data_IF_940401086333
#
_entry.id   IF_940401086333
#
_cell.length_a   1.000
_cell.length_b   1.000
_cell.length_c   1.000
_cell.angle_alpha   90.00
_cell.angle_beta   90.00
_cell.angle_gamma   90.00
#
_symmetry.space_group_name_H-M   'P 1'
#
loop_
_entity.id
_entity.type
_entity.pdbx_description
1 polymer ?
#
# COMPACT_ATOMS: atom_id res chain seq x y z
N UNK A 1 -20.81 -11.68 -19.40
CA UNK A 1 -19.77 -11.08 -18.56
C UNK A 1 -20.16 -9.80 -19.85
N UNK A 2 -20.18 -8.64 -18.93
CA UNK A 2 -20.30 -7.31 -19.98
C UNK A 2 -18.82 -6.73 -20.42
N UNK A 3 -18.17 -7.19 -21.20
CA UNK A 3 -16.93 -6.97 -21.83
C UNK A 3 -16.85 -5.52 -22.40
N UNK A 4 -17.52 -5.17 -22.82
CA UNK A 4 -17.33 -3.67 -23.60
C UNK A 4 -17.83 -2.76 -22.32
N UNK A 5 -18.31 -2.85 -21.55
CA UNK A 5 -18.44 -1.57 -20.21
C UNK A 5 -17.25 -1.75 -19.84
N UNK A 6 -16.11 -3.13 -19.55
CA UNK A 6 -14.83 -3.10 -18.88
C UNK A 6 -14.11 -2.46 -19.65
N UNK A 7 -14.23 -2.61 -20.97
CA UNK A 7 -13.16 -2.05 -22.13
C UNK A 7 -13.10 -0.82 -22.33
N UNK A 8 -14.40 0.01 -21.70
CA UNK A 8 -14.71 1.08 -21.36
C UNK A 8 -14.23 1.87 -20.59
N UNK A 9 -13.66 1.59 -19.33
CA UNK A 9 -13.49 1.97 -18.14
C UNK A 9 -12.11 1.71 -17.81
N UNK A 10 -11.45 0.49 -18.64
CA UNK A 10 -9.90 0.65 -18.98
C UNK A 10 -9.83 1.59 -19.97
N UNK A 11 -10.00 1.56 -21.04
CA UNK A 11 -9.58 2.86 -21.95
C UNK A 11 -9.76 4.45 -21.51
N UNK A 12 -10.78 4.55 -21.10
CA UNK A 12 -11.05 5.70 -19.76
C UNK A 12 -9.92 5.98 -18.95
N UNK A 13 -9.53 4.95 -18.13
CA UNK A 13 -8.34 5.07 -16.99
C UNK A 13 -6.97 5.28 -17.76
N UNK A 14 -6.99 4.72 -18.98
CA UNK A 14 -5.55 4.99 -20.01
C UNK A 14 -5.49 6.26 -20.34
N UNK A 15 -6.96 6.86 -20.91
CA UNK A 15 -6.66 8.29 -21.18
C UNK A 15 -6.06 9.40 -19.77
N UNK A 16 -6.95 8.95 -18.92
CA UNK A 16 -6.86 9.22 -17.51
C UNK A 16 -5.33 9.65 -17.39
N UNK A 17 -4.84 8.48 -16.75
CA UNK A 17 -3.41 7.74 -17.29
C UNK A 17 -2.15 8.35 -17.76
N UNK A 18 -2.72 8.99 -19.41
CA UNK A 18 -1.84 9.51 -20.49
C UNK A 18 -1.53 11.01 -19.90
N UNK A 19 -2.67 11.55 -19.33
CA UNK A 19 -3.03 13.27 -19.01
C UNK A 19 -1.77 13.24 -17.66
N UNK A 20 -1.74 12.06 -17.16
CA UNK A 20 -0.81 12.38 -15.87
C UNK A 20 0.90 12.35 -16.58
N UNK A 21 1.22 12.02 -17.39
CA UNK A 21 2.53 12.17 -17.96
C UNK A 21 2.79 13.50 -18.54
N UNK A 22 2.04 14.30 -18.82
CA UNK A 22 2.46 16.05 -19.03
C UNK A 22 2.84 16.37 -17.37
N UNK A 23 2.71 15.80 -16.06
CA UNK A 23 3.59 16.55 -14.86
C UNK A 23 5.04 16.09 -15.25
N UNK A 24 5.66 15.16 -15.06
CA UNK A 24 6.98 14.55 -15.20
C UNK A 24 7.30 15.34 -16.64
N UNK A 25 6.93 15.36 -17.76
CA UNK A 25 7.22 16.25 -18.75
C UNK A 25 7.36 17.91 -18.66
N UNK A 26 6.61 18.16 -17.62
CA UNK A 26 6.96 19.59 -17.06
C UNK A 26 7.80 19.84 -16.31
N UNK A 27 8.74 18.49 -15.69
CA UNK A 27 9.24 18.90 -14.54
C UNK A 27 10.88 18.67 -15.99
N UNK A 28 10.81 17.86 -16.85
CA UNK A 28 11.98 17.25 -17.81
C UNK A 28 12.15 19.36 -18.89
N UNK A 29 11.52 19.76 -18.52
CA UNK A 29 11.66 20.89 -19.10
C UNK A 29 12.07 22.43 -18.23
N UNK A 30 11.25 21.80 -16.63
CA UNK A 30 12.58 22.96 -15.84
C UNK A 30 13.98 22.67 -15.32
N UNK A 31 13.68 21.57 -15.43
CA UNK A 31 15.25 21.24 -15.02
C UNK A 31 16.27 21.00 -16.40
N UNK A 32 15.75 20.74 -17.65
CA UNK A 32 16.45 20.68 -18.79
C UNK A 32 16.95 19.70 -19.29
N UNK A 33 16.58 18.67 -18.67
CA UNK A 33 17.50 17.45 -18.53
C UNK A 33 17.28 16.21 -20.16
N UNK A 34 16.29 16.94 -20.62
CA UNK A 34 16.09 16.19 -22.43
C UNK A 34 15.09 14.90 -21.99
N UNK A 35 14.94 14.63 -21.06
CA UNK A 35 13.95 13.04 -20.51
C UNK A 35 12.39 13.22 -21.25
N UNK A 36 12.29 14.56 -21.18
CA UNK A 36 10.56 15.28 -21.70
C UNK A 36 10.31 14.10 -23.01
N UNK A 37 11.17 14.30 -23.87
CA UNK A 37 10.47 13.51 -25.33
C UNK A 37 10.06 11.92 -24.72
N UNK A 38 10.52 11.13 -24.12
CA UNK A 38 9.64 9.99 -23.41
C UNK A 38 8.34 9.95 -23.10
N UNK A 39 8.25 11.16 -22.02
CA UNK A 39 7.04 11.23 -21.69
C UNK A 39 6.04 11.94 -22.69
N UNK A 40 6.00 12.87 -23.73
CA UNK A 40 5.60 13.49 -24.45
C UNK A 40 5.35 12.09 -25.59
N UNK A 41 5.69 11.48 -25.84
CA UNK A 41 5.60 10.06 -27.44
C UNK A 41 4.60 9.03 -26.65
N UNK A 42 5.04 8.77 -24.38
CA UNK A 42 4.18 8.12 -24.30
C UNK A 42 2.84 8.70 -23.76
N UNK A 43 2.51 10.05 -23.87
CA UNK A 43 1.58 10.75 -23.42
C UNK A 43 0.70 10.35 -25.19
N UNK A 44 1.08 10.30 -26.18
CA UNK A 44 0.20 10.33 -27.48
C UNK A 44 0.07 8.66 -27.31
N UNK A 45 0.54 8.08 -27.54
CA UNK A 45 0.53 6.52 -27.65
C UNK A 45 -0.30 6.12 -26.47
N UNK A 46 -0.31 6.13 -25.20
CA UNK A 46 -1.08 6.17 -24.01
C UNK A 46 -2.54 6.62 -24.49
N UNK A 47 -3.00 7.86 -25.19
CA UNK A 47 -4.15 8.46 -25.11
C UNK A 47 -4.62 7.62 -26.21
N UNK A 48 -3.90 7.35 -27.44
CA UNK A 48 -4.87 6.69 -28.65
C UNK A 48 -4.96 5.49 -28.34
N UNK A 49 -4.28 4.67 -27.52
CA UNK A 49 -4.66 3.18 -26.86
C UNK A 49 -5.66 3.08 -26.19
N UNK A 50 -5.78 4.19 -25.52
CA UNK A 50 -7.18 4.22 -24.65
C UNK A 50 -8.41 4.69 -24.97
N UNK A 51 -8.17 5.96 -26.20
CA UNK A 51 -9.34 6.31 -27.05
C UNK A 51 -10.02 4.86 -28.16
N UNK A 52 -8.79 4.23 -28.74
CA UNK A 52 -9.40 3.13 -29.16
C UNK A 52 -10.43 2.25 -28.67
N UNK A 53 -10.01 1.83 -27.34
CA UNK A 53 -10.45 1.40 -26.37
C UNK A 53 -11.92 1.66 -25.84
N UNK A 54 -11.76 3.28 -25.83
CA UNK A 54 -13.47 4.01 -25.10
C UNK A 54 -14.34 4.00 -26.08
N UNK A 55 -13.80 4.81 -27.37
CA UNK A 55 -14.29 5.70 -28.16
C UNK A 55 -15.68 4.65 -28.73
N UNK A 56 -15.22 3.92 -29.13
CA UNK A 56 -16.36 2.64 -29.72
C UNK A 56 -17.03 2.04 -28.45
N UNK A 57 -17.00 1.81 -27.57
CA UNK A 57 -17.55 1.37 -26.24
C UNK A 57 -18.50 2.03 -24.96
N UNK A 58 -18.30 3.77 -25.83
CA UNK A 58 -19.10 4.60 -24.85
C UNK A 58 -20.18 4.86 -23.77
N UNK A 59 -20.91 4.12 -25.22
CA UNK A 59 -22.61 3.89 -25.19
C UNK A 59 -22.87 2.85 -23.72
N UNK A 60 -22.00 2.11 -23.61
CA UNK A 60 -22.22 0.92 -22.94
C UNK A 60 -22.30 1.31 -21.15
N UNK A 61 -23.29 1.38 -21.02
CA UNK A 61 -23.63 1.58 -19.32
C UNK A 61 -24.12 0.82 -18.69
N UNK A 62 -24.11 -0.53 -18.75
CA UNK A 62 -24.31 -1.61 -18.14
C UNK A 62 -23.86 -1.50 -16.73
N UNK A 63 -24.87 -2.26 -16.04
CA UNK A 63 -24.49 -2.46 -14.36
C UNK A 63 -24.03 -3.47 -14.00
N UNK A 64 -22.62 -3.30 -13.58
CA UNK A 64 -21.36 -4.33 -13.21
C UNK A 64 -21.55 -5.09 -12.16
N UNK A 65 -21.57 -6.28 -12.05
CA UNK A 65 -21.75 -7.38 -11.56
C UNK A 65 -20.69 -7.64 -10.57
N UNK A 66 -20.33 -8.08 -9.14
CA UNK A 66 -18.89 -8.42 -8.83
C UNK A 66 -18.37 -8.82 -9.82
N UNK A 67 -18.38 -9.65 -10.28
CA UNK A 67 -17.31 -10.45 -11.33
C UNK A 67 -16.87 -9.55 -12.00
N UNK A 68 -17.36 -8.48 -12.90
CA UNK A 68 -16.79 -7.83 -13.56
C UNK A 68 -16.05 -6.63 -12.43
N UNK A 69 -16.65 -6.71 -11.63
CA UNK A 69 -15.50 -5.50 -10.49
C UNK A 69 -14.33 -6.38 -10.25
N UNK A 70 -14.18 -7.56 -9.78
CA UNK A 70 -12.92 -8.05 -9.58
C UNK A 70 -12.31 -7.68 -11.06
N UNK A 71 -12.48 -8.04 -12.60
CA UNK A 71 -11.91 -8.00 -13.44
C UNK A 71 -11.53 -6.84 -13.44
N UNK A 72 -11.96 -5.77 -13.55
CA UNK A 72 -11.74 -4.12 -13.95
C UNK A 72 -10.43 -3.72 -13.14
N UNK A 73 -10.32 -4.65 -11.52
CA UNK A 73 -9.25 -4.65 -10.98
C UNK A 73 -7.84 -5.05 -10.72
N UNK A 74 -7.79 -6.55 -11.87
CA UNK A 74 -6.87 -7.17 -11.87
C UNK A 74 -6.88 -6.13 -13.30
N UNK A 75 -7.54 -6.00 -14.07
CA UNK A 75 -6.62 -5.15 -15.47
C UNK A 75 -6.59 -3.80 -15.05
N UNK A 76 -7.12 -2.87 -13.95
CA UNK A 76 -6.68 -1.61 -13.79
C UNK A 76 -4.67 -1.63 -13.59
N UNK A 77 -4.40 -2.39 -12.37
CA UNK A 77 -2.98 -2.83 -12.20
C UNK A 77 -2.18 -3.29 -13.73
N UNK A 78 -2.29 -4.20 -14.05
CA UNK A 78 -2.18 -5.19 -15.13
C UNK A 78 -1.95 -4.44 -16.85
N UNK A 79 -2.72 -3.59 -17.01
CA UNK A 79 -3.15 -2.17 -17.86
C UNK A 79 -2.09 -1.12 -17.54
N UNK A 80 -2.62 -0.84 -16.22
CA UNK A 80 -1.34 0.56 -15.82
C UNK A 80 0.09 0.85 -16.34
N UNK A 81 0.32 -0.68 -15.28
CA UNK A 81 2.11 -0.87 -15.37
C UNK A 81 1.99 -1.11 -16.64
N UNK A 82 1.47 -2.20 -17.10
CA UNK A 82 2.31 -2.18 -18.70
C UNK A 82 2.64 -0.49 -19.61
N UNK A 83 1.55 0.26 -19.63
CA UNK A 83 1.09 1.54 -19.67
C UNK A 83 2.41 2.28 -19.03
N UNK A 84 2.60 2.05 -17.78
CA UNK A 84 3.40 2.86 -16.92
C UNK A 84 5.01 2.92 -17.46
N UNK A 85 5.08 1.43 -18.19
CA UNK A 85 6.36 1.05 -18.44
C UNK A 85 6.88 1.80 -19.87
N UNK A 86 6.38 2.38 -20.88
CA UNK A 86 6.35 3.20 -21.58
C UNK A 86 7.62 4.27 -21.84
N UNK A 87 7.24 4.96 -20.69
CA UNK A 87 8.45 5.92 -20.69
C UNK A 87 9.66 5.46 -20.09
N UNK A 88 9.36 4.70 -19.42
CA UNK A 88 11.24 3.61 -19.32
C UNK A 88 11.77 3.10 -20.56
N UNK A 89 10.15 2.32 -21.49
CA UNK A 89 11.37 1.94 -22.82
C UNK A 89 11.75 3.12 -23.91
N UNK A 90 10.89 4.04 -23.83
CA UNK A 90 11.14 5.13 -24.19
C UNK A 90 12.23 6.59 -24.26
N UNK A 91 12.94 5.74 -23.05
CA UNK A 91 13.99 6.81 -22.35
C UNK A 91 15.14 6.59 -23.25
N UNK A 92 15.97 6.73 -23.62
CA UNK A 92 17.76 6.83 -23.97
C UNK A 92 18.52 6.85 -22.49
N UNK A 93 17.68 7.47 -21.32
CA UNK A 93 18.59 7.49 -20.39
C UNK A 93 17.27 7.18 -19.29
N UNK A 94 17.06 6.02 -18.42
CA UNK A 94 18.36 4.87 -18.54
C UNK A 94 17.58 3.86 -19.56
N UNK A 95 18.85 3.36 -20.43
CA UNK A 95 18.28 2.36 -21.60
C UNK A 95 18.32 1.17 -20.99
N UNK A 96 17.23 0.88 -20.14
CA UNK A 96 16.70 -0.38 -19.78
C UNK A 96 16.13 -1.58 -20.75
N UNK A 97 16.39 -2.63 -20.28
CA UNK A 97 15.46 -3.68 -21.13
C UNK A 97 14.04 -3.41 -20.89
N UNK A 98 13.32 -4.01 -21.95
CA UNK A 98 11.85 -4.50 -22.05
C UNK A 98 11.29 -4.66 -20.28
N UNK A 99 12.23 -5.79 -20.16
CA UNK A 99 11.85 -6.53 -18.30
C UNK A 99 12.33 -5.72 -17.45
N UNK A 100 13.26 -5.19 -17.28
CA UNK A 100 13.77 -4.30 -16.34
C UNK A 100 12.71 -3.08 -16.23
N UNK A 101 12.56 -2.49 -17.62
CA UNK A 101 11.27 -1.32 -17.77
C UNK A 101 9.71 -1.51 -17.19
N UNK A 102 9.53 -3.06 -17.70
CA UNK A 102 8.31 -3.69 -17.36
C UNK A 102 8.00 -3.86 -15.58
N UNK A 103 9.42 -4.20 -14.81
CA UNK A 103 10.04 -4.47 -13.76
C UNK A 103 9.86 -3.35 -12.52
N UNK A 104 10.12 -2.00 -13.10
CA UNK A 104 10.64 -0.70 -12.38
C UNK A 104 9.16 -0.13 -12.27
N UNK A 105 8.20 -0.08 -13.35
CA UNK A 105 6.53 -0.03 -13.63
C UNK A 105 6.03 -0.40 -12.79
N UNK A 106 5.96 -1.58 -12.70
CA UNK A 106 5.10 -2.52 -11.63
C UNK A 106 5.29 -2.23 -10.70
N UNK A 107 7.00 -2.53 -9.92
CA UNK A 107 7.34 -2.41 -8.29
C UNK A 107 6.90 -0.33 -8.25
N UNK A 108 7.31 0.46 -8.88
CA UNK A 108 6.68 1.73 -8.97
C UNK A 108 5.02 1.73 -8.77
N UNK A 109 4.14 1.22 -9.34
CA UNK A 109 2.77 1.36 -9.20
C UNK A 109 2.03 0.66 -8.29
N UNK A 110 2.41 -0.47 -7.56
CA UNK A 110 2.42 -1.66 -6.57
C UNK A 110 2.79 -1.03 -5.56
N UNK A 111 3.43 -0.39 -5.52
CA UNK A 111 4.03 0.41 -4.02
C UNK A 111 4.96 -0.50 -3.76
N UNK A 112 5.50 -1.25 -4.33
CA UNK A 112 6.53 -2.27 -4.06
C UNK A 112 8.14 -2.00 -3.40
N UNK A 113 8.67 -0.60 -4.33
CA UNK A 113 10.03 -0.46 -3.90
C UNK A 113 10.92 -0.92 -4.33
N UNK A 114 11.05 -2.17 -5.01
CA UNK A 114 12.61 -2.91 -5.37
C UNK A 114 12.25 -2.39 -6.78
N UNK A 115 14.20 -1.92 -7.54
CA UNK A 115 14.31 -1.20 -8.35
C UNK A 115 15.82 -2.05 -8.98
N UNK A 116 15.28 -2.71 -10.14
CA UNK A 116 16.93 -2.67 -10.94
C UNK A 116 17.46 -1.63 -11.38
N UNK A 117 17.41 -0.03 -11.11
CA UNK A 117 18.18 0.71 -11.32
C UNK A 117 18.94 0.80 -10.70
N UNK A 118 20.64 1.32 -10.95
CA UNK A 118 21.29 1.78 -10.33
C UNK A 118 22.07 3.04 -10.86
N UNK A 119 22.77 4.12 -9.95
CA UNK A 119 23.02 5.22 -10.44
C UNK A 119 22.40 6.19 -10.09
N UNK A 120 20.83 5.92 -9.46
CA UNK A 120 20.20 6.79 -9.64
C UNK A 120 19.56 8.35 -9.67
N UNK A 121 21.50 8.91 -8.68
CA UNK A 121 21.98 9.95 -8.55
C UNK A 121 21.87 11.25 -9.57
N UNK A 122 22.62 10.09 -10.84
CA UNK A 122 22.93 10.37 -12.46
C UNK A 122 21.71 10.33 -13.29
N UNK A 123 20.52 10.13 -12.87
CA UNK A 123 19.23 10.00 -13.55
C UNK A 123 18.48 11.55 -13.79
N UNK A 124 17.97 11.63 -15.57
CA UNK A 124 17.32 12.75 -15.20
C UNK A 124 16.17 12.90 -14.20
N UNK A 125 15.79 14.24 -13.78
CA UNK A 125 15.04 14.79 -12.69
C UNK A 125 13.85 13.87 -13.11
N UNK A 126 12.90 13.81 -14.27
CA UNK A 126 11.72 13.67 -14.71
C UNK A 126 11.71 12.33 -14.58
N UNK A 127 12.73 11.42 -14.81
CA UNK A 127 12.82 9.98 -15.23
C UNK A 127 12.45 9.50 -12.96
N UNK A 128 13.17 10.70 -12.61
CA UNK A 128 13.53 9.62 -10.72
C UNK A 128 11.65 10.70 -10.34
N UNK A 129 11.03 12.31 -10.53
CA UNK A 129 10.12 12.12 -10.29
C UNK A 129 8.66 10.94 -11.22
N UNK A 130 8.91 10.92 -12.13
CA UNK A 130 7.93 9.49 -12.38
C UNK A 130 7.81 8.53 -11.51
N UNK A 131 9.19 7.73 -11.54
CA UNK A 131 9.18 6.84 -10.09
C UNK A 131 8.42 6.72 -9.36
N UNK A 132 8.63 7.88 -8.31
CA UNK A 132 8.05 8.75 -6.89
C UNK A 132 6.76 8.80 -7.10
N UNK A 133 6.48 9.20 -8.69
CA UNK A 133 4.94 9.54 -9.20
C UNK A 133 3.87 8.59 -9.09
N UNK A 134 4.55 7.38 -10.06
CA UNK A 134 4.20 5.95 -9.81
C UNK A 134 3.66 5.54 -8.61
N UNK A 135 4.47 5.65 -7.50
CA UNK A 135 4.54 5.08 -6.29
C UNK A 135 2.89 6.14 -5.69
N UNK A 136 2.76 7.61 -5.72
CA UNK A 136 1.92 8.08 -5.16
C UNK A 136 1.06 7.62 -5.95
N UNK A 137 0.62 7.54 -7.07
CA UNK A 137 -0.73 7.19 -7.83
C UNK A 137 -0.95 5.26 -7.49
N UNK A 138 -0.32 4.69 -7.13
CA UNK A 138 -0.43 3.47 -6.36
C UNK A 138 -1.39 3.64 -5.34
N UNK A 139 -0.80 4.20 -4.34
CA UNK A 139 -0.92 4.38 -2.90
C UNK A 139 -2.36 4.65 -3.07
N UNK A 140 -2.90 5.75 -3.96
CA UNK A 140 -4.04 6.32 -3.92
C UNK A 140 -4.96 4.87 -4.64
N UNK A 141 -4.41 4.61 -5.63
CA UNK A 141 -5.18 3.56 -6.41
C UNK A 141 -5.39 2.43 -5.05
N UNK A 142 -4.51 1.98 -4.49
CA UNK A 142 -4.80 1.02 -3.47
C UNK A 142 -5.97 1.52 -2.45
N UNK A 143 -5.81 2.88 -1.49
CA UNK A 143 -7.10 3.74 -0.86
C UNK A 143 -8.08 3.48 -1.79
N UNK A 144 -8.71 3.81 -2.58
CA UNK A 144 -9.96 4.27 -3.06
C UNK A 144 -10.28 2.55 -3.55
N UNK A 145 -9.57 1.96 -3.74
CA UNK A 145 -10.33 0.46 -4.50
C UNK A 145 -10.48 -0.42 -3.15
N UNK A 146 -10.01 0.08 -1.83
CA UNK A 146 -10.34 -0.47 -0.81
C UNK A 146 -12.02 -0.10 -0.39
N UNK A 147 -11.82 1.10 -0.76
CA UNK A 147 -13.38 1.47 -0.06
C UNK A 147 -14.46 1.32 -1.02
N UNK A 148 -14.00 1.42 -2.62
CA UNK A 148 -15.21 1.17 -3.66
C UNK A 148 -15.31 -0.12 -3.68
N UNK A 149 -14.53 -1.24 -2.81
CA UNK A 149 -14.40 -2.81 -3.89
C UNK A 149 -15.09 -3.18 -2.11
N UNK A 150 -14.49 -3.07 -0.90
CA UNK A 150 -15.07 -3.81 -0.06
C UNK A 150 -16.55 -3.78 0.33
N UNK A 151 -17.44 -2.90 0.31
CA UNK A 151 -18.66 -3.33 0.58
C UNK A 151 -19.25 -4.38 -0.93
N UNK A 152 -18.57 -4.47 -1.84
CA UNK A 152 -18.88 -5.01 -2.71
C UNK A 152 -18.97 -6.70 -2.35
N UNK A 153 -17.50 -6.59 -1.59
CA UNK A 153 -16.84 -7.66 -1.60
C UNK A 153 -17.85 -8.89 0.01
N UNK A 154 -18.16 -8.00 0.84
CA UNK A 154 -19.02 -8.54 2.41
C UNK A 154 -17.89 -8.82 2.82
N UNK A 155 -16.41 -8.44 2.60
CA UNK A 155 -15.54 -9.30 3.56
C UNK A 155 -15.56 -8.09 4.53
N UNK A 156 -15.19 -7.96 5.94
CA UNK A 156 -15.33 -7.15 6.67
C UNK A 156 -16.66 -6.59 7.28
N UNK A 157 -17.50 -7.61 7.49
CA UNK A 157 -18.66 -7.71 8.69
C UNK A 157 -19.88 -6.88 7.92
N UNK A 158 -19.52 -6.47 6.63
CA UNK A 158 -20.46 -5.62 6.07
C UNK A 158 -22.18 -5.88 5.55
N UNK A 159 -21.78 -7.32 5.63
CA UNK A 159 -22.91 -7.99 5.33
C UNK A 159 -23.97 -7.75 6.67
N UNK A 160 -23.58 -7.59 7.56
CA UNK A 160 -24.22 -7.25 9.11
C UNK A 160 -24.62 -5.77 9.00
N UNK A 161 -24.34 -5.01 8.82
CA UNK A 161 -24.61 -3.46 8.01
C UNK A 161 -25.80 -3.56 7.05
N UNK A 162 -25.83 -4.03 5.81
CA UNK A 162 -27.36 -4.47 5.32
C UNK A 162 -28.39 -4.97 5.80
N UNK A 163 -28.22 -5.93 6.93
CA UNK A 163 -29.00 -6.34 7.45
C UNK A 163 -29.73 -5.36 8.87
N UNK A 164 -28.83 -4.59 9.67
CA UNK A 164 -29.26 -3.60 10.32
C UNK A 164 -30.07 -2.28 9.96
N UNK A 165 -30.06 -2.02 8.61
CA UNK A 165 -30.68 -0.72 7.78
C UNK A 165 -32.45 -1.12 7.31
N UNK A 166 -33.40 -0.70 8.32
CA UNK A 166 -34.71 -0.70 8.29
C UNK A 166 -35.30 -0.12 6.94
N UNK A 167 -35.88 -1.02 5.97
CA UNK A 167 -36.60 0.18 5.22
C UNK A 167 -36.20 0.02 3.79
N UNK A 168 -37.07 0.84 2.97
CA UNK A 168 -37.33 0.46 1.40
C UNK A 168 -35.69 1.17 0.71
N UNK A 169 -35.03 2.23 1.79
CA UNK A 169 -33.05 2.66 1.40
C UNK A 169 -32.35 1.49 1.13
N UNK A 170 -32.81 -0.03 0.94
CA UNK A 170 -31.63 -1.13 0.35
C UNK A 170 -31.35 -0.74 -0.76
N UNK A 171 -31.58 0.29 -2.01
CA UNK A 171 -31.69 0.66 -3.19
C UNK A 171 -31.47 2.19 -3.64
N UNK A 172 -31.48 2.90 -2.23
CA UNK A 172 -30.56 4.30 -2.58
C UNK A 172 -29.52 4.76 -2.71
N UNK A 173 -28.87 4.15 -4.08
CA UNK A 173 -27.67 4.52 -4.60
C UNK A 173 -26.35 4.37 -3.83
N UNK A 174 -25.58 3.60 -3.75
CA UNK A 174 -24.46 3.13 -2.95
C UNK A 174 -23.33 4.06 -3.91
N UNK A 175 -23.80 4.43 -5.19
CA UNK A 175 -22.90 5.27 -6.12
C UNK A 175 -22.46 6.94 -5.71
N UNK A 176 -23.31 7.42 -5.31
CA UNK A 176 -23.03 8.97 -4.90
C UNK A 176 -22.12 9.39 -3.46
N UNK A 177 -22.23 8.32 -2.75
CA UNK A 177 -21.79 8.36 -1.73
C UNK A 177 -20.19 7.39 -1.58
N UNK A 178 -19.52 6.48 -2.94
CA UNK A 178 -18.14 6.22 -2.58
C UNK A 178 -17.43 7.11 -3.24
N UNK A 179 -18.14 8.24 -4.45
CA UNK A 179 -17.50 9.17 -5.17
C UNK A 179 -17.05 10.11 -3.66
N UNK A 180 -18.09 10.54 -2.99
CA UNK A 180 -17.75 11.62 -2.03
C UNK A 180 -16.95 11.32 -0.84
N UNK A 181 -16.76 10.08 -0.70
CA UNK A 181 -15.80 9.09 -0.18
C UNK A 181 -14.53 9.34 -0.61
N UNK A 182 -14.52 8.79 -2.04
CA UNK A 182 -13.23 8.69 -2.75
C UNK A 182 -12.70 10.71 -2.45
N UNK A 183 -13.35 11.24 -2.89
CA UNK A 183 -13.03 12.88 -3.02
C UNK A 183 -12.39 13.42 -1.48
N UNK A 184 -12.89 12.59 -0.37
CA UNK A 184 -12.52 13.25 0.60
C UNK A 184 -10.98 12.44 1.37
N UNK A 185 -11.12 11.21 0.92
CA UNK A 185 -9.79 10.84 1.07
C UNK A 185 -9.03 11.05 0.13
N UNK A 186 -8.90 11.61 -0.78
CA UNK A 186 -8.27 12.47 -1.62
C UNK A 186 -7.36 13.54 -1.18
N UNK A 187 -8.30 14.01 -0.75
CA UNK A 187 -7.98 15.20 0.50
C UNK A 187 -6.92 15.31 1.42
N UNK A 188 -7.32 13.68 1.95
CA UNK A 188 -6.60 13.76 3.23
C UNK A 188 -4.88 13.48 2.90
N UNK A 189 -5.33 12.20 1.41
CA UNK A 189 -3.87 11.83 1.01
C UNK A 189 -2.68 13.22 0.66
N UNK A 190 -3.82 13.76 -0.43
CA UNK A 190 -2.67 15.26 -0.66
C UNK A 190 -2.16 16.13 0.47
N UNK A 191 -3.42 16.03 1.44
CA UNK A 191 -2.70 16.96 3.02
C UNK A 191 -2.00 16.76 3.41
N UNK A 192 -1.80 15.46 3.84
CA UNK A 192 -0.56 14.12 4.35
C UNK A 192 0.87 14.45 3.72
N UNK A 193 0.85 14.51 2.16
CA UNK A 193 1.81 14.20 1.04
C UNK A 193 2.57 15.66 1.26
N UNK A 194 1.38 16.94 1.09
CA UNK A 194 1.81 18.37 1.28
C UNK A 194 2.76 18.53 2.69
N UNK A 195 1.92 18.15 3.58
CA UNK A 195 2.45 18.12 5.21
C UNK A 195 3.77 17.53 5.23
N UNK A 196 4.32 16.42 4.82
CA UNK A 196 5.05 15.80 4.64
C UNK A 196 6.53 16.50 3.69
N UNK A 197 5.98 16.85 2.73
CA UNK A 197 6.99 17.42 1.85
C UNK A 197 7.37 18.72 2.32
N UNK A 198 6.10 19.21 3.05
CA UNK A 198 7.05 20.75 3.64
C UNK A 198 7.70 20.47 5.08
N UNK A 199 7.95 19.29 6.02
CA UNK A 199 8.40 19.21 6.82
C UNK A 199 9.73 18.50 6.70
N UNK A 200 9.95 17.82 5.66
CA UNK A 200 11.00 17.64 4.43
C UNK A 200 12.17 18.36 4.44
N UNK A 201 11.72 19.06 3.75
CA UNK A 201 11.92 20.36 3.20
C UNK A 201 12.34 21.73 4.47
N UNK A 202 11.71 21.89 5.40
CA UNK A 202 12.13 22.53 6.48
C UNK A 202 13.65 21.60 7.24
N UNK A 203 13.21 20.12 7.38
CA UNK A 203 14.62 19.70 7.69
C UNK A 203 15.82 19.76 7.21
N UNK A 204 15.82 20.09 5.85
CA UNK A 204 17.00 20.59 4.79
C UNK A 204 17.16 19.94 3.88
N UNK A 205 16.42 19.06 3.87
CA UNK A 205 16.06 18.45 1.86
C UNK A 205 15.72 19.05 1.48
N UNK A 206 16.61 18.92 0.20
CA UNK A 206 16.18 19.70 -1.41
C UNK A 206 14.85 19.76 -1.78
N UNK A 207 14.17 20.58 -2.76
CA UNK A 207 12.70 20.75 -2.45
C UNK A 207 12.19 19.58 -3.60
N UNK A 208 13.28 19.48 -4.64
CA UNK A 208 12.53 18.02 -5.36
C UNK A 208 12.74 16.74 -4.48
N UNK A 209 13.68 16.51 -3.81
CA UNK A 209 13.94 14.77 -3.09
C UNK A 209 12.51 15.48 -1.88
N UNK A 210 12.53 16.87 -1.21
CA UNK A 210 11.21 16.16 -0.33
C UNK A 210 9.68 16.34 -0.97
N UNK A 211 9.82 16.77 -2.04
CA UNK A 211 8.22 16.31 -2.80
C UNK A 211 8.83 14.29 -3.62
N UNK A 212 9.56 14.51 -4.32
CA UNK A 212 10.17 12.44 -4.27
C UNK A 212 9.44 11.96 -3.00
N UNK A 213 9.84 11.97 -1.89
CA UNK A 213 10.28 11.33 -0.62
C UNK A 213 8.97 11.30 -0.31
N UNK A 214 8.26 12.63 -0.14
CA UNK A 214 7.29 12.55 0.21
C UNK A 214 5.90 11.69 -0.25
N UNK A 215 6.06 11.59 -1.85
CA UNK A 215 4.96 10.29 -2.47
C UNK A 215 5.09 9.36 -2.20
N UNK A 216 6.61 8.78 -2.11
CA UNK A 216 6.82 7.64 -1.37
C UNK A 216 6.62 6.90 -0.56
N UNK A 217 6.65 7.90 0.86
CA UNK A 217 6.54 7.60 1.92
C UNK A 217 4.42 7.80 2.50
N UNK A 218 4.09 8.56 1.37
CA UNK A 218 2.41 8.26 1.91
C UNK A 218 2.27 7.23 1.21
N UNK A 219 3.08 7.12 0.32
CA UNK A 219 2.19 5.99 -0.51
C UNK A 219 2.73 4.35 -0.10
N UNK A 220 3.66 4.40 1.06
CA UNK A 220 4.44 3.66 1.50
C UNK A 220 5.32 2.59 0.43
N UNK A 221 5.50 3.05 -0.52
CA UNK A 221 6.33 2.51 -1.96
C UNK A 221 8.04 2.71 -1.59
N UNK A 222 8.37 3.25 -0.81
CA UNK A 222 9.76 3.22 -0.85
C UNK A 222 10.92 3.64 -2.04
N UNK A 223 10.42 3.77 -3.10
CA UNK A 223 11.55 4.38 -3.96
C UNK A 223 12.54 5.77 -2.90
N UNK A 224 13.29 6.17 -3.89
CA UNK A 224 13.98 6.75 -3.32
C UNK A 224 14.30 7.31 -4.53
N UNK A 225 14.96 9.19 -4.61
CA UNK A 225 15.88 9.61 -5.83
C UNK A 225 17.41 9.11 -5.59
N UNK A 226 17.96 8.72 -4.49
CA UNK A 226 19.41 8.44 -4.66
C UNK A 226 19.13 7.27 -4.30
N UNK A 227 20.61 6.50 -4.72
CA UNK A 227 20.92 4.70 -4.35
C UNK A 227 21.26 4.92 -2.96
N UNK A 228 21.67 5.61 -2.23
CA UNK A 228 21.70 5.16 -0.99
C UNK A 228 20.35 5.04 0.13
N UNK A 229 18.72 5.70 -0.69
CA UNK A 229 17.36 5.82 -0.30
C UNK A 229 17.60 6.70 1.17
N UNK A 230 16.99 6.60 1.97
CA UNK A 230 16.98 7.80 2.70
C UNK A 230 18.92 8.19 3.41
N UNK A 231 19.24 6.94 3.62
CA UNK A 231 20.85 7.22 4.14
C UNK A 231 21.54 8.07 3.85
N UNK A 232 21.40 8.64 2.43
CA UNK A 232 21.86 9.81 1.51
C UNK A 232 21.72 11.17 2.01
N UNK A 233 20.91 11.28 2.90
CA UNK A 233 21.40 12.72 3.86
C UNK A 233 21.37 12.58 5.03
N UNK A 234 21.77 11.53 5.49
CA UNK A 234 22.65 10.99 7.45
C UNK A 234 22.59 12.02 8.10
N UNK A 235 20.74 12.19 8.07
CA UNK A 235 19.78 12.90 9.11
C UNK A 235 18.88 12.37 9.64
N UNK A 236 19.24 11.96 11.47
CA UNK A 236 18.83 11.56 12.13
C UNK A 236 17.05 12.05 12.38
N UNK A 237 16.86 13.84 11.95
CA UNK A 237 15.79 14.65 11.67
C UNK A 237 14.73 14.20 10.42
N UNK A 238 15.59 13.83 9.35
CA UNK A 238 14.73 13.33 8.15
C UNK A 238 14.40 11.70 8.38
N UNK A 239 15.23 10.67 9.06
CA UNK A 239 14.47 9.88 9.26
C UNK A 239 13.52 9.92 10.44
N UNK A 240 13.13 10.12 11.09
CA UNK A 240 11.90 10.45 12.62
C UNK A 240 11.22 11.00 11.72
N UNK A 241 11.10 12.30 11.26
CA UNK A 241 9.75 12.32 10.25
C UNK A 241 9.20 11.51 9.18
N UNK A 242 10.15 10.99 8.47
CA UNK A 242 9.51 9.79 7.38
C UNK A 242 8.81 8.81 7.96
N UNK A 243 9.83 8.47 9.24
CA UNK A 243 9.13 6.69 10.03
C UNK A 243 7.44 7.54 10.92
N UNK A 244 7.83 8.97 11.12
CA UNK A 244 6.29 10.03 11.64
C UNK A 244 5.29 9.08 10.68
N UNK A 245 5.93 9.79 9.41
CA UNK A 245 4.58 9.65 8.13
C UNK A 245 4.13 8.60 7.57
N UNK A 246 5.51 7.75 7.84
CA UNK A 246 4.86 6.00 7.94
C UNK A 246 3.71 4.91 8.65
N UNK A 247 4.50 6.07 9.96
CA UNK A 247 3.06 5.51 10.92
C UNK A 247 2.11 5.76 10.96
N UNK A 248 1.78 7.57 11.02
CA UNK A 248 0.14 7.82 10.27
C UNK A 248 -0.55 7.28 8.96
N UNK A 249 0.54 6.98 7.60
CA UNK A 249 0.06 6.43 6.35
C UNK A 249 -0.04 4.85 6.38
N UNK A 250 0.60 4.27 7.42
CA UNK A 250 0.51 2.97 7.89
C UNK A 250 -0.79 2.45 8.72
N UNK A 251 -1.60 3.75 9.40
CA UNK A 251 -3.29 3.68 9.70
C UNK A 251 -3.97 3.93 8.86
N UNK A 252 -5.27 3.27 9.28
CA UNK A 252 -6.17 3.23 7.98
C UNK A 252 -7.05 4.47 8.25
N UNK A 253 -7.03 5.12 6.76
CA UNK A 253 -7.49 6.06 6.39
C UNK A 253 -8.71 6.42 6.63
N UNK A 254 -9.98 5.79 6.94
CA UNK A 254 -10.98 5.86 7.95
C UNK A 254 -10.93 6.12 8.97
N UNK A 255 -10.01 6.28 9.59
CA UNK A 255 -9.94 7.02 10.72
C UNK A 255 -9.53 8.56 10.91
N UNK A 256 -8.46 8.82 9.91
CA UNK A 256 -8.40 9.97 9.32
C UNK A 256 -9.46 11.15 8.86
N UNK A 257 -10.06 10.00 8.07
CA UNK A 257 -11.68 10.63 7.77
C UNK A 257 -12.58 10.51 8.76
N UNK A 258 -12.66 10.16 9.86
CA UNK A 258 -13.45 10.25 11.31
C UNK A 258 -12.86 11.45 12.20
N UNK A 259 -11.27 11.97 11.95
CA UNK A 259 -10.76 12.95 12.66
C UNK A 259 -11.05 14.47 12.33
N UNK A 260 -11.37 14.02 10.27
CA UNK A 260 -11.40 15.80 10.27
C UNK A 260 -12.96 15.54 9.99
N UNK A 261 -13.82 14.89 10.26
CA UNK A 261 -15.28 15.21 10.30
C UNK A 261 -15.87 15.35 11.96
N UNK A 262 -14.74 15.92 12.58
CA UNK A 262 -14.87 16.69 13.77
C UNK A 262 -15.18 16.06 15.00
N UNK A 263 -14.09 14.57 15.44
CA UNK A 263 -14.43 13.74 16.20
C UNK A 263 -12.72 14.04 16.85
N UNK A 264 -12.90 13.47 18.32
CA UNK A 264 -11.58 13.72 18.81
C UNK A 264 -10.48 12.64 18.37
N UNK A 265 -9.48 13.29 18.88
CA UNK A 265 -8.18 11.73 18.76
C UNK A 265 -8.30 10.68 19.34
N UNK A 266 -9.32 10.83 20.56
CA UNK A 266 -9.70 9.54 21.21
C UNK A 266 -10.40 8.29 20.56
N UNK A 267 -10.64 8.80 18.98
CA UNK A 267 -11.60 7.92 17.75
C UNK A 267 -10.08 6.74 17.59
N UNK A 268 -8.59 7.25 17.31
CA UNK A 268 -7.71 6.26 17.33
C UNK A 268 -7.66 5.05 18.11
N UNK A 269 -7.74 5.65 19.66
CA UNK A 269 -7.34 4.63 20.74
C UNK A 269 -8.20 3.82 21.28
N UNK A 270 -9.61 4.16 20.45
CA UNK A 270 -10.48 3.33 20.64
C UNK A 270 -10.62 1.66 20.02
N UNK A 271 -10.04 2.29 18.77
CA UNK A 271 -10.21 1.30 17.63
C UNK A 271 -8.89 0.39 18.37
N UNK A 272 -9.65 -1.38 17.86
CA UNK A 272 -8.81 -2.22 18.51
C UNK A 272 -7.69 -2.73 17.79
N UNK A 273 -7.57 -2.16 16.27
CA UNK A 273 -6.68 -2.40 15.24
C UNK A 273 -5.36 -1.28 15.71
N UNK A 274 -6.08 0.09 15.60
CA UNK A 274 -4.80 0.80 15.79
C UNK A 274 -3.73 0.67 16.64
N UNK A 275 -4.15 0.24 17.77
CA UNK A 275 -3.59 -0.03 19.05
C UNK A 275 -2.87 -1.50 19.06
N UNK A 276 -3.26 -2.42 18.15
CA UNK A 276 -2.23 -3.99 18.20
C UNK A 276 -1.65 -2.70 16.85
N UNK A 277 -1.33 -2.41 16.01
CA UNK A 277 -0.54 -1.26 15.26
C UNK A 277 0.89 -0.61 15.85
N UNK A 278 0.16 0.01 16.83
CA UNK A 278 1.09 0.65 17.49
C UNK A 278 1.95 -0.42 18.75
N UNK A 279 0.90 -1.27 18.83
CA UNK A 279 1.94 -1.96 20.26
C UNK A 279 3.03 -2.88 19.13
N UNK A 280 2.67 -3.47 18.49
CA UNK A 280 3.53 -4.23 17.89
C UNK A 280 4.88 -3.73 17.62
N UNK A 281 4.94 -2.20 16.79
CA UNK A 281 5.66 -1.35 16.37
C UNK A 281 6.77 -0.73 17.27
N UNK A 282 5.87 -0.56 18.63
CA UNK A 282 7.08 -0.34 19.65
C UNK A 282 7.52 -1.41 20.63
N UNK A 283 7.17 -2.52 20.20
CA UNK A 283 7.22 -4.03 21.07
C UNK A 283 9.02 -4.34 19.77
N UNK A 284 8.55 -4.17 17.93
CA UNK A 284 9.91 -4.37 17.79
C UNK A 284 11.36 -3.33 17.50
N UNK A 285 10.59 -2.03 17.79
CA UNK A 285 11.83 -0.90 18.34
C UNK A 285 12.52 -1.32 19.32
N UNK A 286 12.05 -1.74 20.43
CA UNK A 286 12.60 -1.85 21.38
C UNK A 286 13.33 -3.35 21.39
N UNK A 287 13.22 -4.35 20.99
CA UNK A 287 13.59 -5.61 20.35
C UNK A 287 15.19 -5.08 19.84
N UNK A 288 14.73 -4.42 18.79
CA UNK A 288 16.01 -4.39 17.84
C UNK A 288 16.78 -3.27 18.68
N UNK A 289 15.99 -1.98 19.35
CA UNK A 289 17.17 -0.78 20.08
C UNK A 289 18.00 -1.95 21.14
N UNK A 290 17.63 -3.37 21.47
CA UNK A 290 17.99 -3.66 23.14
C UNK A 290 19.35 -4.88 21.81
N UNK A 291 18.73 -5.33 20.88
CA UNK A 291 19.84 -6.46 20.57
C UNK A 291 20.76 -5.49 19.81
N UNK A 292 20.57 -4.52 19.14
CA UNK A 292 21.69 -3.41 18.79
C UNK A 292 22.58 -2.62 19.35
N UNK A 293 22.60 -2.92 20.59
CA UNK A 293 22.73 -1.69 21.88
C UNK A 293 23.97 -3.31 22.29
N UNK A 294 23.23 -4.45 22.47
CA UNK A 294 24.19 -5.49 23.55
C UNK A 294 24.75 -6.13 22.68
N UNK A 295 25.00 -5.91 20.59
CA UNK A 295 25.82 -5.84 19.59
C UNK A 295 26.86 -4.93 19.85
N UNK A 296 27.12 -3.55 20.59
CA UNK A 296 27.66 -2.43 20.20
C UNK A 296 28.07 -2.06 18.75
N UNK A 297 26.58 -2.16 17.57
CA UNK A 297 26.87 -2.16 16.53
C UNK A 297 27.30 -0.42 16.19
N UNK A 298 26.61 0.38 16.98
CA UNK A 298 26.56 1.80 16.97
C UNK A 298 27.11 2.40 18.17
N UNK A 299 28.10 4.00 18.33
CA UNK A 299 28.76 4.17 19.39
C UNK A 299 27.57 4.98 20.26
N UNK A 300 26.53 4.95 20.05
CA UNK A 300 25.78 5.86 20.55
C UNK A 300 24.27 5.65 20.84
N UNK A 301 23.59 5.59 21.74
CA UNK A 301 22.53 5.20 22.47
C UNK A 301 21.37 5.75 21.51
N UNK A 302 21.89 6.91 21.54
CA UNK A 302 20.68 7.96 20.31
C UNK A 302 20.58 7.28 18.87
N UNK A 303 21.92 7.17 18.38
CA UNK A 303 22.07 6.79 16.94
C UNK A 303 21.33 5.21 16.68
N UNK A 304 21.35 4.44 18.41
CA UNK A 304 20.92 3.16 17.72
C UNK A 304 19.56 3.13 17.73
N UNK A 305 19.12 4.34 18.58
CA UNK A 305 17.64 4.45 18.79
C UNK A 305 16.74 4.78 17.30
N UNK A 306 17.50 5.53 16.78
CA UNK A 306 17.18 6.32 15.60
C UNK A 306 16.89 5.69 14.49
N UNK A 307 18.48 4.28 14.05
CA UNK A 307 18.55 3.47 13.26
C UNK A 307 17.61 2.68 13.68
N UNK A 308 17.30 2.04 14.84
CA UNK A 308 15.89 1.11 14.92
C UNK A 308 15.28 1.28 14.99
N UNK A 309 14.62 2.64 14.80
CA UNK A 309 13.08 3.40 15.34
C UNK A 309 13.25 3.02 13.73
N UNK A 310 14.29 3.93 12.51
CA UNK A 310 13.50 3.80 11.22
C UNK A 310 13.29 3.00 10.32
N UNK A 311 14.02 1.60 10.72
CA UNK A 311 14.38 0.53 9.95
C UNK A 311 13.45 -0.41 10.55
N UNK A 312 12.65 -0.33 11.43
CA UNK A 312 11.71 -1.03 12.28
C UNK A 312 10.35 -0.49 11.77
N UNK A 313 10.16 0.76 11.37
CA UNK A 313 9.05 1.37 11.46
C UNK A 313 8.84 1.05 9.76
N UNK A 314 9.84 1.38 8.67
CA UNK A 314 10.40 0.97 7.89
C UNK A 314 9.59 -0.20 6.69
N UNK A 315 10.35 -1.18 7.24
CA UNK A 315 10.16 -2.73 6.91
C UNK A 315 8.70 -3.21 7.77
N UNK A 316 8.19 -2.76 8.87
CA UNK A 316 7.08 -3.87 9.50
C UNK A 316 6.11 -2.92 8.63
N UNK A 317 5.98 -1.33 8.45
CA UNK A 317 4.96 -1.11 7.57
C UNK A 317 4.81 -1.33 6.04
N UNK A 318 5.75 -2.08 5.78
CA UNK A 318 6.33 -2.67 4.31
C UNK A 318 6.55 -1.52 3.47
N UNK A 319 7.29 -0.26 3.54
CA UNK A 319 7.72 0.89 3.18
C UNK A 319 8.97 0.33 2.01
N UNK A 320 9.57 -0.50 3.19
CA UNK A 320 11.11 -0.81 2.47
C UNK A 320 12.20 0.67 2.00
N UNK A 321 12.28 1.80 2.85
CA UNK A 321 13.12 2.59 2.82
C UNK A 321 14.23 2.47 3.63
N UNK A 322 15.51 2.24 3.60
CA UNK A 322 16.67 2.29 4.33
C UNK A 322 17.97 3.58 4.31
N UNK A 323 18.56 3.31 5.64
CA UNK A 323 19.55 4.75 6.12
C UNK A 323 20.61 3.53 6.18
N UNK A 324 21.07 2.21 6.34
CA UNK A 324 22.03 1.50 6.59
C UNK A 324 22.19 0.30 5.77
N UNK A 325 23.05 -0.76 6.02
CA UNK A 325 23.10 -1.95 5.51
C UNK A 325 22.21 -2.57 6.27
N UNK A 326 21.22 -2.87 6.55
CA UNK A 326 20.70 -4.13 7.86
C UNK A 326 21.21 -5.30 7.49
N UNK A 327 22.45 -5.67 6.64
CA UNK A 327 23.25 -6.82 6.81
C UNK A 327 24.56 -6.87 7.53
N UNK A 328 24.75 -5.50 8.00
CA UNK A 328 25.74 -5.61 9.00
C UNK A 328 25.37 -5.97 10.59
N UNK A 329 23.87 -5.87 10.91
CA UNK A 329 23.17 -5.99 11.47
C UNK A 329 23.18 -7.81 11.95
N UNK A 330 23.22 -8.02 13.74
CA UNK A 330 22.98 -9.33 13.96
C UNK A 330 21.66 -9.93 13.18
N UNK A 331 22.37 -11.04 12.37
CA UNK A 331 21.08 -12.09 11.42
C UNK A 331 19.54 -12.06 12.22
N UNK A 332 19.61 -12.46 13.24
CA UNK A 332 18.08 -12.27 13.92
C UNK A 332 17.40 -11.02 13.75
N UNK A 333 18.25 -9.56 13.65
CA UNK A 333 16.98 -8.36 13.26
C UNK A 333 16.83 -8.70 11.69
N UNK A 334 17.69 -8.67 10.68
CA UNK A 334 17.13 -9.01 9.42
C UNK A 334 15.57 -9.83 9.38
N UNK A 335 15.59 -11.18 9.74
CA UNK A 335 15.32 -12.18 9.87
C UNK A 335 13.57 -11.62 10.41
N UNK A 336 13.99 -11.03 11.57
CA UNK A 336 12.97 -10.52 12.45
C UNK A 336 12.01 -9.74 11.51
N UNK A 337 12.65 -8.42 11.07
CA UNK A 337 12.09 -7.38 10.21
C UNK A 337 11.43 -7.90 8.73
N UNK A 338 11.61 -9.13 8.25
CA UNK A 338 11.49 -9.82 7.41
C UNK A 338 9.94 -10.70 7.81
N UNK A 339 10.30 -10.88 8.80
CA UNK A 339 8.91 -11.41 9.40
C UNK A 339 7.96 -10.68 9.63
N UNK A 340 7.93 -8.84 10.06
CA UNK A 340 7.54 -8.41 10.81
C UNK A 340 6.73 -7.51 9.08
N UNK A 341 6.97 -7.88 8.17
CA UNK A 341 6.87 -6.77 6.96
C UNK A 341 5.22 -7.84 6.25
N UNK A 342 5.18 -9.61 7.18
CA UNK A 342 4.30 -10.10 6.61
C UNK A 342 3.07 -9.34 7.65
N UNK A 343 2.91 -8.51 8.77
CA UNK A 343 2.16 -7.89 9.16
C UNK A 343 1.37 -7.14 8.74
N UNK A 344 2.46 -5.83 8.11
CA UNK A 344 2.09 -4.73 7.46
C UNK A 344 1.37 -3.59 8.06
N UNK A 345 0.79 -2.93 7.12
CA UNK A 345 0.03 -1.99 7.64
C UNK A 345 -1.85 -2.07 8.29
N UNK A 346 -1.95 -1.01 8.60
CA UNK A 346 -3.79 -1.65 9.35
C UNK A 346 -4.55 -1.96 7.87
N UNK A 347 -5.75 -2.51 7.86
CA UNK A 347 -6.40 -2.11 6.80
C UNK A 347 -7.09 -0.85 6.49
N UNK A 348 -7.08 -0.86 5.45
CA UNK A 348 -7.61 0.37 4.68
C UNK A 348 -6.40 1.64 4.79
N UNK A 349 -5.39 1.32 4.88
CA UNK A 349 -4.04 1.74 4.63
C UNK A 349 -3.06 1.60 3.35
N UNK A 350 -2.30 2.14 3.05
CA UNK A 350 -1.38 2.29 1.97
C UNK A 350 -0.14 1.08 2.18
N UNK A 351 -0.20 0.66 3.29
CA UNK A 351 0.39 -0.68 3.59
C UNK A 351 0.42 -1.89 2.70
N UNK A 352 1.59 -2.57 2.88
CA UNK A 352 1.00 -4.56 2.43
C UNK A 352 0.73 -5.20 3.28
N UNK A 353 1.11 -6.43 3.54
CA UNK A 353 1.19 -7.54 4.03
C UNK A 353 -0.29 -8.05 4.65
N UNK A 354 -0.37 -8.93 5.15
CA UNK A 354 -1.57 -9.39 5.68
C UNK A 354 -2.62 -8.56 6.53
N UNK A 355 -2.05 -7.65 6.69
CA UNK A 355 -2.52 -6.13 7.30
C UNK A 355 -2.94 -6.71 9.24
N UNK A 356 -2.67 -6.03 9.81
CA UNK A 356 -3.27 -6.10 11.53
C UNK A 356 -4.30 -6.74 11.91
N UNK A 357 -5.27 -6.06 11.21
CA UNK A 357 -6.60 -6.77 11.94
C UNK A 357 -6.72 -8.42 11.66
N UNK A 358 -5.93 -8.76 10.74
CA UNK A 358 -5.85 -10.17 10.51
C UNK A 358 -5.12 -10.85 11.57
N UNK A 359 -4.00 -10.07 11.60
CA UNK A 359 -3.65 -11.15 13.08
C UNK A 359 -3.91 -10.62 13.99
N UNK A 360 -5.21 -9.80 14.28
CA UNK A 360 -5.57 -9.75 15.41
C UNK A 360 -6.59 -11.00 15.57
N UNK A 361 -7.68 -10.92 14.65
CA UNK A 361 -8.39 -12.40 14.65
C UNK A 361 -7.62 -13.73 14.74
N UNK A 362 -6.59 -13.81 13.92
CA UNK A 362 -6.22 -15.41 14.16
C UNK A 362 -5.25 -15.28 15.61
N UNK A 363 -5.04 -14.62 16.05
CA UNK A 363 -4.58 -14.44 17.43
C UNK A 363 -5.48 -14.67 18.51
N UNK A 364 -7.07 -14.18 18.31
CA UNK A 364 -8.22 -13.62 18.67
C UNK A 364 -8.62 -15.65 18.95
N UNK A 365 -8.60 -16.18 17.59
CA UNK A 365 -9.43 -16.85 16.94
C UNK A 365 -8.22 -18.25 17.42
N UNK A 366 -6.56 -18.24 17.91
CA UNK A 366 -6.16 -19.21 18.05
C UNK A 366 -6.70 -19.59 19.83
N UNK A 367 -6.44 -18.34 20.51
CA UNK A 367 -6.85 -18.05 21.96
C UNK A 367 -8.16 -19.02 22.24
N UNK A 368 -9.05 -18.43 21.30
CA UNK A 368 -10.64 -19.35 21.21
C UNK A 368 -10.47 -20.64 21.55
N UNK A 369 -9.67 -21.25 20.29
CA UNK A 369 -9.13 -22.56 20.51
C UNK A 369 -8.28 -23.70 21.50
N UNK A 370 -7.84 -22.75 21.93
CA UNK A 370 -7.02 -23.13 23.39
C UNK A 370 -7.78 -23.27 24.33
N UNK A 371 -9.08 -22.20 24.73
CA UNK A 371 -9.86 -22.49 25.55
C UNK A 371 -10.51 -23.50 25.52
N UNK A 372 -11.24 -23.44 24.31
CA UNK A 372 -11.88 -24.94 23.86
C UNK A 372 -11.80 -26.25 24.25
N UNK A 373 -9.95 -26.37 24.12
CA UNK A 373 -9.44 -27.52 24.30
C UNK A 373 -9.74 -27.71 25.84
N UNK A 374 -9.79 -26.68 26.76
CA UNK A 374 -9.79 -26.78 28.52
C UNK A 374 -11.39 -27.29 28.85
N UNK A 375 -12.27 -25.73 28.26
CA UNK A 375 -13.58 -26.11 27.99
C UNK A 375 -14.36 -26.42 26.67
N UNK A 376 -14.46 -28.18 26.16
CA UNK A 376 -15.21 -28.42 25.11
C UNK A 376 -16.49 -27.64 25.26
N UNK A 377 -17.33 -27.33 26.09
CA UNK A 377 -19.02 -27.39 25.67
C UNK A 377 -19.15 -25.66 26.25
N UNK A 378 -17.69 -25.14 26.21
CA UNK A 378 -17.93 -23.74 26.37
C UNK A 378 -18.17 -23.16 25.10
N UNK A 379 -19.51 -21.54 24.99
CA UNK A 379 -19.59 -21.55 23.71
C UNK A 379 -19.00 -19.71 23.82
N UNK A 380 -17.74 -19.87 22.94
CA UNK A 380 -17.15 -18.41 23.05
C UNK A 380 -17.16 -17.70 21.49
N UNK A 381 -17.82 -16.44 21.87
CA UNK A 381 -17.98 -15.64 20.51
C UNK A 381 -16.04 -15.02 20.22
N UNK A 382 -16.05 -14.62 19.22
CA UNK A 382 -15.64 -13.37 19.10
C UNK A 382 -15.46 -12.13 18.93
N UNK A 383 -15.25 -11.64 19.60
CA UNK A 383 -15.47 -10.06 19.43
C UNK A 383 -14.53 -8.87 18.97
N UNK A 384 -14.69 -8.42 18.58
CA UNK A 384 -13.53 -7.10 18.02
C UNK A 384 -14.15 -5.58 18.40
N UNK A 385 -14.17 -4.73 19.12
CA UNK A 385 -14.64 -3.46 19.83
C UNK A 385 -14.94 -3.27 21.35
N UNK A 386 -15.41 -2.46 21.56
CA UNK A 386 -15.86 -2.70 23.42
C UNK A 386 -17.39 -3.62 23.11
N UNK A 387 -17.74 -3.68 24.06
CA UNK A 387 -19.08 -4.58 24.48
C UNK A 387 -20.27 -4.33 24.15
N UNK A 388 -20.48 -3.28 23.78
CA UNK A 388 -21.62 -2.36 23.60
C UNK A 388 -21.68 -2.08 21.66
N UNK A 389 -20.35 -2.40 21.03
CA UNK A 389 -20.53 -2.11 19.84
C UNK A 389 -19.93 -3.39 18.68
N UNK A 390 -19.34 -4.31 19.39
CA UNK A 390 -18.38 -5.47 19.22
C UNK A 390 -19.29 -6.24 18.27
N UNK A 391 -18.25 -6.28 16.75
CA UNK A 391 -18.69 -7.56 16.21
C UNK A 391 -18.30 -8.94 15.85
N UNK A 392 -19.36 -9.20 16.19
CA UNK A 392 -18.93 -11.59 16.01
C UNK A 392 -18.59 -11.35 14.77
N UNK A 393 -17.22 -12.07 14.95
CA UNK A 393 -17.37 -12.59 13.76
C UNK A 393 -17.23 -14.23 13.58
N UNK A 394 -18.19 -14.73 12.62
CA UNK A 394 -18.05 -16.33 12.59
C UNK A 394 -16.94 -16.72 11.82
N UNK A 395 -16.59 -17.76 12.13
CA UNK A 395 -15.16 -18.62 11.95
C UNK A 395 -15.46 -19.61 10.88
N UNK A 396 -16.33 -19.43 9.98
CA UNK A 396 -16.46 -20.48 8.97
C UNK A 396 -15.84 -19.83 7.68
N UNK A 397 -15.45 -18.26 7.41
CA UNK A 397 -15.40 -18.05 6.02
C UNK A 397 -14.01 -17.43 5.95
N UNK A 398 -13.43 -17.33 7.31
CA UNK A 398 -11.91 -17.49 7.65
C UNK A 398 -10.91 -18.51 6.79
N UNK A 399 -11.52 -19.21 7.52
CA UNK A 399 -11.21 -20.96 7.22
C UNK A 399 -11.05 -21.13 6.29
N UNK A 400 -11.92 -20.70 4.73
CA UNK A 400 -12.14 -20.86 3.58
C UNK A 400 -10.88 -20.46 3.17
N UNK A 401 -10.80 -18.82 2.87
CA UNK A 401 -9.45 -18.11 2.70
C UNK A 401 -8.45 -19.02 2.51
N UNK A 402 -7.94 -19.46 4.41
CA UNK A 402 -7.02 -20.38 4.64
C UNK A 402 -6.71 -21.47 3.93
N UNK A 403 -7.82 -22.27 3.78
CA UNK A 403 -8.04 -23.83 3.05
C UNK A 403 -7.95 -23.04 1.11
N UNK A 404 -8.17 -21.96 0.49
CA UNK A 404 -7.72 -21.74 -0.44
C UNK A 404 -6.66 -21.44 -1.29
N UNK A 405 -5.68 -20.96 0.11
CA UNK A 405 -4.67 -20.66 -0.07
C UNK A 405 -3.34 -21.63 0.10
N UNK A 406 -3.73 -22.64 1.28
CA UNK A 406 -2.97 -24.06 1.81
C UNK A 406 -3.43 -25.17 0.64
N UNK A 407 -4.43 -25.17 0.08
CA UNK A 407 -5.02 -25.92 -0.94
C UNK A 407 -3.81 -26.27 -2.39
N UNK A 408 -2.81 -25.10 -2.24
CA UNK A 408 -1.81 -25.42 -3.45
C UNK A 408 -1.14 -26.15 -3.08
N UNK A 409 -0.65 -26.40 -1.46
CA UNK A 409 0.52 -27.32 -0.80
C UNK A 409 -0.37 -28.78 -1.00
N UNK A 410 -1.60 -29.07 -0.34
CA UNK A 410 -2.43 -30.23 -0.49
C UNK A 410 -2.31 -31.17 -1.34
N UNK A 411 -2.34 -30.68 -2.62
CA UNK A 411 -1.95 -31.07 -4.32
C UNK A 411 -0.51 -31.66 -4.71
N UNK A 412 0.40 -31.40 -4.11
CA UNK A 412 1.62 -31.90 -4.03
C UNK A 412 2.08 -33.13 -3.30
N UNK A 413 1.30 -33.36 -2.03
CA UNK A 413 1.27 -34.06 -1.05
C UNK A 413 0.70 -35.66 -1.50
N UNK A 414 0.09 -35.56 -1.88
CA UNK A 414 -1.49 -36.85 -2.42
C UNK A 414 -0.82 -37.92 -3.23
N UNK A 415 0.47 -37.85 -3.99
CA UNK A 415 0.78 -39.32 -4.76
C UNK A 415 1.94 -40.15 -4.24
N UNK A 416 2.08 -40.43 -2.50
CA UNK A 416 3.02 -41.44 -2.61
C UNK A 416 2.58 -41.74 -1.71
N UNK A 417 1.45 -42.46 -1.11
CA UNK A 417 0.68 -43.61 -0.16
C UNK A 417 -0.21 -44.26 -1.22
N UNK A 418 -0.08 -45.29 -2.16
CA UNK A 418 -1.15 -46.70 -2.51
C UNK A 418 -0.02 -47.55 -2.85
N UNK A 419 0.48 -48.10 -2.54
CA UNK A 419 1.59 -49.48 -3.19
C UNK A 419 1.99 -50.15 -2.00
N UNK A 420 1.72 -51.40 -1.84
CA UNK A 420 2.13 -52.69 -0.85
C UNK A 420 1.71 -52.69 0.29
N UNK A 421 1.16 -53.27 0.48
CA UNK A 421 1.09 -54.83 1.68
C UNK A 421 1.64 -54.93 2.56
#
# INVERSE_FOLDING_TARGET
MHFRAITRIVGLLVILFSGTMILPGLVALIYRDGAGRAFTQTFFVALAIGSILWWPNRREKGELKSREGFLIVVLFWTVLGSVGALPFIFSESPNLTITDAFFESFSGLTTTGATTLVGLDSLPHAILFYRQMLQWFGGMGIIVLAVAILPILGVGGMQLYRAEMPGPLKDNKMRPRIAETAKTLWLIYVLLTVACALALWFAGMPAFDAIGHSFSTIAIGGFSTHDASVGYFDSPTINTIIAIFLLISGCNYGLHFSLLSGRSLKVYWRDPEFRMFIGVQLTLVVICTLVLWFHNIYDSALTTLNQAFFQVVSMATTAGFTTDSIARWPLFLPVLLLCSAFIGGCAGSTGGGLKVIRILLLFKQGNRELKRLVHPNAVYSIKLGEPGAARTYSGSRLGILFCLRAGIYRQYAGHYRYRRR
#
